data_IF_019903880516
#
_entry.id   IF_019903880516
#
_cell.length_a   1.000
_cell.length_b   1.000
_cell.length_c   1.000
_cell.angle_alpha   90.00
_cell.angle_beta   90.00
_cell.angle_gamma   90.00
#
_symmetry.space_group_name_H-M   'P 1'
#
loop_
_entity.id
_entity.type
_entity.pdbx_description
1 polymer ?
#
# COMPACT_ATOMS: atom_id res chain seq x y z
N UNK A 1 -5.46 -18.85 4.54
CA UNK A 1 -4.09 -18.84 5.15
C UNK A 1 -3.72 -19.27 4.07
N UNK A 2 -2.30 -19.03 3.52
CA UNK A 2 -1.48 -19.66 2.42
C UNK A 2 -1.02 -20.58 3.13
N UNK A 3 -0.97 -22.21 2.57
CA UNK A 3 -0.32 -22.99 3.03
C UNK A 3 1.47 -23.39 2.65
N UNK A 4 1.03 -22.56 0.80
CA UNK A 4 2.68 -22.84 0.50
C UNK A 4 3.05 -21.93 -0.47
N UNK A 5 2.69 -20.55 0.73
CA UNK A 5 3.48 -18.83 -0.21
C UNK A 5 5.04 -18.87 -0.25
N UNK A 6 4.56 -18.82 -2.17
CA UNK A 6 6.62 -18.19 -2.66
C UNK A 6 5.83 -16.53 -3.12
N UNK A 7 6.81 -15.62 -1.93
CA UNK A 7 6.94 -14.38 -1.92
C UNK A 7 7.73 -13.81 -3.26
N UNK A 8 6.93 -13.21 -4.49
CA UNK A 8 7.24 -12.85 -5.89
C UNK A 8 6.41 -11.63 -6.16
N UNK A 9 7.14 -10.91 -7.13
CA UNK A 9 6.37 -9.44 -7.24
C UNK A 9 6.99 -9.44 -9.38
N UNK A 10 5.86 -8.80 -9.68
CA UNK A 10 6.38 -8.27 -11.18
C UNK A 10 7.31 -6.78 -11.02
N UNK A 11 7.91 -6.52 -11.44
CA UNK A 11 8.88 -5.28 -10.96
C UNK A 11 8.18 -4.67 -12.65
N UNK A 12 8.17 -3.04 -12.49
CA UNK A 12 8.27 -1.86 -13.34
C UNK A 12 9.62 -1.23 -13.14
N UNK A 13 9.90 -0.80 -14.09
CA UNK A 13 10.84 0.50 -14.31
C UNK A 13 10.70 1.47 -15.49
N UNK A 14 10.71 2.60 -15.38
CA UNK A 14 10.61 3.96 -15.96
C UNK A 14 11.98 4.49 -16.00
N UNK A 15 12.58 4.54 -17.58
CA UNK A 15 13.23 5.39 -18.13
C UNK A 15 12.88 6.69 -18.29
N UNK A 16 13.68 7.67 -18.16
CA UNK A 16 13.70 8.57 -18.70
C UNK A 16 15.12 9.43 -19.36
N UNK A 17 14.91 9.97 -20.64
CA UNK A 17 16.33 10.95 -21.52
C UNK A 17 17.30 11.24 -20.06
N UNK A 18 16.97 11.61 -18.82
CA UNK A 18 18.23 11.68 -17.14
C UNK A 18 18.38 10.49 -17.23
N UNK A 19 19.28 10.01 -16.84
CA UNK A 19 19.85 8.78 -16.68
C UNK A 19 19.93 8.22 -15.42
N UNK A 20 20.06 9.31 -14.44
CA UNK A 20 19.56 9.66 -13.37
C UNK A 20 18.26 9.15 -12.49
N UNK A 21 17.38 9.83 -13.58
CA UNK A 21 15.83 9.73 -13.41
C UNK A 21 15.35 8.41 -13.85
N UNK A 22 15.02 7.74 -12.54
CA UNK A 22 14.34 6.09 -12.94
C UNK A 22 13.05 5.96 -11.98
N UNK A 23 12.23 5.33 -12.19
CA UNK A 23 10.45 5.41 -11.33
C UNK A 23 11.22 3.53 -11.46
N UNK A 24 10.33 3.22 -10.25
CA UNK A 24 10.54 1.53 -9.74
C UNK A 24 9.10 1.70 -9.24
N UNK A 25 8.14 0.26 -9.87
CA UNK A 25 7.13 0.29 -9.26
C UNK A 25 7.12 -1.36 -9.00
N UNK A 26 5.91 -2.01 -8.33
CA UNK A 26 6.18 -3.39 -8.01
C UNK A 26 4.26 -3.78 -7.92
N UNK A 27 4.04 -5.12 -8.57
CA UNK A 27 2.76 -5.77 -7.86
C UNK A 27 3.85 -7.01 -7.20
N UNK A 28 2.71 -7.18 -6.11
CA UNK A 28 2.73 -8.11 -5.33
C UNK A 28 2.35 -9.73 -6.06
N UNK A 29 2.85 -11.02 -5.64
CA UNK A 29 2.12 -11.92 -5.79
C UNK A 29 2.58 -13.04 -4.89
N UNK A 30 1.92 -14.10 -4.77
CA UNK A 30 2.00 -15.63 -3.71
C UNK A 30 2.76 -16.32 -4.47
N UNK A 31 3.46 -16.31 -5.79
CA UNK A 31 3.83 -17.63 -6.17
C UNK A 31 3.85 -17.73 -8.06
N UNK A 32 2.41 -17.24 -8.18
CA UNK A 32 1.71 -17.44 -9.43
C UNK A 32 1.16 -16.69 -10.08
N UNK A 33 1.28 -16.13 -11.22
CA UNK A 33 0.62 -14.93 -12.02
C UNK A 33 1.63 -13.92 -12.29
N UNK A 34 2.74 -14.18 -11.64
CA UNK A 34 3.56 -12.77 -11.87
C UNK A 34 3.99 -12.97 -13.81
N UNK A 35 3.75 -13.94 -14.72
CA UNK A 35 3.79 -13.87 -15.86
C UNK A 35 2.47 -13.32 -16.56
N UNK A 36 1.05 -13.31 -16.25
CA UNK A 36 0.16 -12.73 -16.72
C UNK A 36 -0.06 -11.27 -16.37
N UNK A 37 0.68 -10.68 -14.61
CA UNK A 37 0.76 -9.47 -14.24
C UNK A 37 1.58 -8.75 -15.59
N UNK A 38 3.02 -9.45 -15.75
CA UNK A 38 3.68 -8.65 -16.89
C UNK A 38 3.25 -8.76 -17.86
N UNK A 39 2.63 -9.48 -19.06
CA UNK A 39 2.24 -9.09 -19.84
C UNK A 39 1.09 -8.24 -19.99
N UNK A 40 -0.15 -8.73 -18.81
CA UNK A 40 -1.23 -7.30 -18.77
C UNK A 40 -0.15 -5.82 -18.75
N UNK A 41 0.38 -5.65 -17.91
CA UNK A 41 1.78 -4.53 -17.91
C UNK A 41 1.79 -3.89 -19.50
N UNK A 42 2.25 -4.89 -20.45
CA UNK A 42 2.99 -4.52 -21.36
C UNK A 42 1.54 -4.02 -22.47
N UNK A 43 1.05 -4.38 -22.17
CA UNK A 43 -0.83 -3.87 -22.89
C UNK A 43 -0.80 -1.99 -22.35
N UNK A 44 -0.57 -1.75 -21.76
CA UNK A 44 -0.60 -0.45 -21.27
C UNK A 44 0.67 0.44 -21.21
N UNK A 45 1.87 0.06 -21.95
CA UNK A 45 3.31 0.57 -22.48
C UNK A 45 2.84 1.61 -23.12
N UNK A 46 2.25 1.74 -24.75
CA UNK A 46 2.12 2.84 -25.46
C UNK A 46 0.99 3.86 -24.95
N UNK A 47 0.51 3.66 -23.72
CA UNK A 47 -0.10 4.59 -23.17
C UNK A 47 1.09 5.84 -22.87
N UNK A 48 1.93 5.58 -22.11
CA UNK A 48 3.19 6.01 -21.17
C UNK A 48 4.39 6.55 -22.19
N UNK A 49 4.69 5.94 -23.28
CA UNK A 49 5.87 5.70 -23.98
C UNK A 49 6.19 7.34 -24.66
N UNK A 50 7.25 7.74 -24.42
CA UNK A 50 7.57 9.51 -24.59
C UNK A 50 6.78 10.13 -24.48
N UNK A 51 6.28 10.06 -22.89
CA UNK A 51 5.31 10.95 -22.32
C UNK A 51 6.37 12.10 -22.05
N UNK A 52 5.66 13.37 -22.06
CA UNK A 52 6.46 13.88 -21.08
C UNK A 52 6.14 14.47 -19.76
N UNK A 53 7.00 14.42 -18.63
CA UNK A 53 7.28 14.14 -17.43
C UNK A 53 5.90 15.34 -16.47
N UNK A 54 6.03 16.40 -17.05
CA UNK A 54 5.24 17.50 -16.75
C UNK A 54 3.69 16.94 -17.20
N UNK A 55 3.56 16.37 -18.49
CA UNK A 55 2.12 15.93 -18.96
C UNK A 55 1.69 15.29 -18.07
N UNK A 56 2.63 14.08 -17.99
CA UNK A 56 2.11 13.28 -16.76
C UNK A 56 2.13 13.25 -15.76
N UNK A 57 2.59 13.86 -15.07
CA UNK A 57 2.51 14.46 -13.59
C UNK A 57 1.17 15.69 -13.64
N UNK A 58 0.33 15.79 -13.96
CA UNK A 58 -0.68 16.78 -14.90
C UNK A 58 -1.98 15.99 -15.20
N UNK A 59 -1.64 15.09 -15.89
CA UNK A 59 -2.71 14.19 -15.80
C UNK A 59 -2.72 12.81 -15.59
N UNK A 60 -2.20 12.36 -14.48
CA UNK A 60 -1.94 11.65 -13.51
C UNK A 60 -3.19 10.74 -12.90
N UNK A 61 -3.94 11.33 -12.84
CA UNK A 61 -5.53 10.99 -12.80
C UNK A 61 -5.99 10.42 -13.53
N UNK A 62 -6.36 11.50 -14.53
CA UNK A 62 -6.38 10.80 -15.78
C UNK A 62 -6.51 9.60 -16.52
N UNK A 63 -5.08 9.61 -16.28
CA UNK A 63 -3.84 8.28 -16.93
C UNK A 63 -4.83 7.21 -16.09
N UNK A 64 -4.56 6.90 -14.88
CA UNK A 64 -5.16 6.10 -14.20
C UNK A 64 -6.33 5.61 -14.20
N UNK A 65 -7.68 6.45 -14.44
CA UNK A 65 -8.75 6.19 -14.95
C UNK A 65 -9.00 5.49 -16.60
N UNK A 66 -8.08 6.16 -17.08
CA UNK A 66 -7.54 5.50 -19.00
C UNK A 66 -7.32 4.28 -18.68
N UNK A 67 -6.76 3.59 -17.45
CA UNK A 67 -5.86 2.47 -17.76
C UNK A 67 -7.20 1.73 -17.10
N UNK A 68 -8.12 1.98 -16.00
CA UNK A 68 -8.59 1.26 -15.10
C UNK A 68 -10.20 0.86 -15.86
N UNK A 69 -10.69 1.74 -17.01
CA UNK A 69 -11.68 1.95 -17.48
C UNK A 69 -11.28 1.65 -19.02
N UNK A 70 -10.25 0.96 -19.14
CA UNK A 70 -10.02 1.03 -20.73
C UNK A 70 -11.09 -0.27 -21.07
N UNK A 71 -11.66 0.40 -22.47
CA UNK A 71 -12.86 -0.27 -22.71
C UNK A 71 -12.48 -1.72 -23.55
N UNK A 72 -11.39 -2.62 -23.72
CA UNK A 72 -11.15 -3.79 -24.28
C UNK A 72 -10.41 -4.77 -22.66
N UNK A 73 -10.04 -4.05 -21.97
CA UNK A 73 -8.77 -4.60 -20.89
C UNK A 73 -9.80 -4.59 -19.97
N UNK A 74 -10.53 -3.83 -19.45
CA UNK A 74 -11.19 -3.80 -17.94
C UNK A 74 -12.18 -5.20 -18.15
N UNK A 75 -12.47 -6.12 -18.78
CA UNK A 75 -13.24 -7.34 -19.02
C UNK A 75 -12.55 -8.36 -18.29
N UNK A 76 -11.29 -8.27 -18.74
CA UNK A 76 -10.55 -9.54 -18.40
C UNK A 76 -9.64 -9.22 -16.73
N UNK A 77 -11.19 -9.62 -16.10
CA UNK A 77 -11.26 -10.33 -14.99
C UNK A 77 -11.77 -8.71 -13.75
N UNK A 78 -12.32 -9.30 -12.80
CA UNK A 78 -13.02 -8.04 -11.87
C UNK A 78 -12.43 -6.58 -11.56
N UNK A 79 -12.61 -6.19 -11.08
CA UNK A 79 -12.03 -5.15 -10.54
C UNK A 79 -11.14 -5.35 -9.39
N UNK A 80 -10.05 -5.23 -9.19
CA UNK A 80 -8.96 -5.24 -8.38
C UNK A 80 -8.08 -6.63 -8.53
N UNK A 81 -8.94 -6.77 -9.69
CA UNK A 81 -8.22 -8.55 -10.45
C UNK A 81 -6.54 -7.39 -10.86
N UNK A 82 -6.46 -8.83 -12.25
CA UNK A 82 -4.79 -8.47 -12.47
C UNK A 82 -4.85 -7.38 -13.41
N UNK A 83 -5.88 -6.72 -13.79
CA UNK A 83 -5.73 -5.42 -14.67
C UNK A 83 -5.12 -4.54 -13.61
N UNK A 84 -6.27 -4.53 -12.70
CA UNK A 84 -5.65 -3.11 -11.38
C UNK A 84 -4.20 -3.56 -10.90
N UNK A 85 -3.53 -4.81 -10.35
CA UNK A 85 -2.13 -5.01 -10.13
C UNK A 85 -1.41 -4.61 -11.16
N UNK A 86 -2.16 -4.95 -12.49
CA UNK A 86 -0.49 -4.59 -13.65
C UNK A 86 -0.53 -2.69 -13.49
N UNK A 87 -1.76 -1.98 -13.44
CA UNK A 87 -1.69 -0.72 -13.25
C UNK A 87 -1.21 -0.44 -12.10
N UNK A 88 -1.56 -0.96 -10.90
CA UNK A 88 -0.89 -0.47 -9.89
C UNK A 88 0.72 -0.58 -9.85
N UNK A 89 1.20 -1.68 -10.16
CA UNK A 89 2.58 -1.57 -10.70
C UNK A 89 3.15 -0.38 -11.67
N UNK A 90 2.86 -0.15 -12.60
CA UNK A 90 2.69 1.12 -13.47
C UNK A 90 2.74 2.31 -12.93
N UNK A 91 1.57 2.56 -11.56
CA UNK A 91 1.43 3.85 -11.13
C UNK A 91 2.24 3.99 -10.12
N UNK A 92 2.45 2.95 -9.07
CA UNK A 92 3.51 2.92 -8.54
C UNK A 92 5.18 3.76 -8.94
N UNK A 93 5.02 2.97 -9.85
CA UNK A 93 6.27 3.49 -10.89
C UNK A 93 6.41 4.58 -11.40
N UNK A 94 5.31 5.68 -11.79
CA UNK A 94 4.95 7.37 -11.98
C UNK A 94 5.04 7.50 -11.06
N UNK A 95 4.32 7.59 -9.75
CA UNK A 95 4.51 7.79 -8.33
C UNK A 95 6.14 7.77 -7.70
N UNK A 96 6.70 7.23 -8.14
CA UNK A 96 8.41 6.53 -7.66
C UNK A 96 8.99 8.04 -8.80
N UNK A 97 8.83 7.76 -9.86
CA UNK A 97 9.14 9.14 -10.61
C UNK A 97 8.68 10.86 -10.35
N UNK A 98 7.70 10.70 -10.13
CA UNK A 98 7.21 11.95 -9.99
C UNK A 98 7.93 12.48 -8.81
N UNK A 99 7.94 11.93 -7.86
CA UNK A 99 8.54 11.78 -5.79
C UNK A 99 9.85 12.18 -6.44
N UNK A 100 10.75 11.34 -7.45
CA UNK A 100 12.44 12.02 -7.41
C UNK A 100 12.74 13.02 -8.12
N UNK A 101 11.70 13.42 -8.59
CA UNK A 101 11.94 14.50 -10.09
C UNK A 101 11.85 15.89 -8.95
N UNK A 102 10.35 15.60 -8.18
CA UNK A 102 10.87 16.67 -6.87
C UNK A 102 11.73 16.58 -5.69
N UNK A 103 12.81 15.50 -5.34
CA UNK A 103 13.05 15.49 -4.28
C UNK A 103 12.72 14.89 -3.07
N UNK A 104 12.26 14.27 -3.13
CA UNK A 104 10.67 14.27 -1.64
C UNK A 104 10.45 12.65 -1.80
N UNK A 105 10.27 12.55 -0.29
CA UNK A 105 9.46 11.07 -0.50
C UNK A 105 8.08 11.37 -0.95
N UNK A 106 7.14 10.03 -1.32
CA UNK A 106 6.05 10.66 -2.44
C UNK A 106 4.99 11.33 -1.13
N UNK A 107 5.08 10.28 -0.01
CA UNK A 107 4.15 10.75 1.21
C UNK A 107 3.96 12.75 0.85
N UNK A 108 5.50 13.11 1.19
CA UNK A 108 5.62 14.73 1.59
C UNK A 108 5.37 15.20 0.21
N UNK A 109 5.60 14.65 -1.04
CA UNK A 109 4.91 15.50 -2.10
C UNK A 109 3.38 15.72 -2.29
N UNK A 110 2.89 14.49 -1.61
CA UNK A 110 1.51 14.49 -1.31
C UNK A 110 0.86 15.35 -0.45
N UNK A 111 1.28 15.43 0.74
CA UNK A 111 0.75 16.25 1.03
C UNK A 111 1.24 17.83 1.28
N UNK A 112 2.51 17.94 0.56
CA UNK A 112 2.70 19.39 0.10
C UNK A 112 1.98 20.28 -0.75
N UNK A 113 1.07 19.10 -1.50
CA UNK A 113 0.32 19.82 -3.15
C UNK A 113 -0.81 20.20 -2.72
N UNK A 114 -1.43 21.03 -3.30
CA UNK A 114 -2.68 21.94 -3.57
C UNK A 114 -3.92 20.65 -3.24
N UNK A 115 -4.93 21.37 -2.45
CA UNK A 115 -5.82 20.30 -2.12
C UNK A 115 -6.71 20.19 -3.75
N UNK A 116 -6.79 21.02 -4.33
CA UNK A 116 -7.37 20.80 -6.00
C UNK A 116 -6.72 19.56 -6.47
N UNK A 117 -5.21 19.78 -6.97
CA UNK A 117 -4.36 18.87 -7.16
C UNK A 117 -4.28 17.16 -6.99
N UNK A 118 -4.63 17.43 -5.70
CA UNK A 118 -5.10 15.99 -5.12
C UNK A 118 -6.33 15.43 -5.30
N UNK A 119 -7.25 16.30 -5.34
CA UNK A 119 -8.57 15.78 -5.76
C UNK A 119 -8.36 15.48 -7.22
N UNK A 120 -8.35 15.98 -7.82
CA UNK A 120 -7.58 15.59 -9.14
C UNK A 120 -7.02 14.55 -9.90
N UNK A 121 -6.20 13.96 -9.08
CA UNK A 121 -5.78 12.64 -8.95
C UNK A 121 -6.57 11.33 -8.44
N UNK A 122 -7.84 11.54 -7.86
CA UNK A 122 -8.99 10.92 -7.51
C UNK A 122 -9.66 10.28 -8.14
N UNK A 123 -9.89 8.93 -7.99
CA UNK A 123 -11.75 8.94 -8.33
C UNK A 123 -12.55 8.87 -7.55
N UNK A 124 -14.08 9.16 -8.00
CA UNK A 124 -14.96 9.06 -6.62
C UNK A 124 -16.09 7.96 -7.55
N UNK A 125 -15.77 7.12 -8.37
CA UNK A 125 -16.69 6.19 -8.77
C UNK A 125 -16.94 5.26 -7.79
N UNK A 126 -18.42 5.25 -7.41
CA UNK A 126 -18.64 4.10 -6.38
C UNK A 126 -18.80 4.50 -5.06
N UNK A 127 -18.72 5.95 -4.80
CA UNK A 127 -18.27 6.51 -3.57
C UNK A 127 -19.28 7.85 -3.71
N UNK A 128 -19.52 8.49 -4.60
CA UNK A 128 -20.52 9.57 -4.68
C UNK A 128 -21.71 9.75 -3.87
N UNK A 129 -22.19 8.98 -3.21
CA UNK A 129 -23.62 9.11 -2.81
C UNK A 129 -22.92 9.14 -0.97
N UNK A 130 -21.51 8.63 -0.91
CA UNK A 130 -20.79 9.06 0.58
C UNK A 130 -19.56 9.96 0.62
N UNK A 131 -19.24 10.40 -0.46
CA UNK A 131 -18.36 11.61 -1.03
C UNK A 131 -17.73 12.25 -1.74
N UNK A 132 -18.54 13.65 -2.23
CA UNK A 132 -17.94 13.85 -3.23
C UNK A 132 -16.89 14.71 -3.49
N UNK A 133 -16.31 15.04 -4.79
CA UNK A 133 -15.10 16.16 -5.47
C UNK A 133 -15.20 17.07 -4.28
N UNK A 134 -16.17 17.63 -4.12
CA UNK A 134 -16.61 18.85 -3.44
C UNK A 134 -16.41 18.89 -1.86
N UNK A 135 -16.67 17.68 -1.36
CA UNK A 135 -16.59 17.26 0.31
C UNK A 135 -15.33 17.24 0.31
N UNK A 136 -14.74 16.48 -0.37
CA UNK A 136 -13.00 15.79 -0.20
C UNK A 136 -12.24 17.17 -0.44
N UNK A 137 -12.57 18.03 -1.19
CA UNK A 137 -11.58 19.26 -1.44
C UNK A 137 -11.60 20.19 -0.10
N UNK A 138 -13.25 20.26 0.59
CA UNK A 138 -13.35 21.10 1.71
C UNK A 138 -12.96 20.29 2.95
N UNK A 139 -12.40 18.87 2.68
CA UNK A 139 -11.75 18.14 4.15
C UNK A 139 -10.38 18.73 3.96
N UNK A 140 -10.13 18.37 2.57
CA UNK A 140 -8.33 18.79 2.53
C UNK A 140 -8.24 20.44 2.80
N UNK A 141 -8.72 21.35 2.20
CA UNK A 141 -8.89 22.48 2.46
C UNK A 141 -8.88 22.95 4.18
N UNK A 142 -9.56 22.02 5.04
CA UNK A 142 -9.72 22.67 6.09
C UNK A 142 -8.09 22.13 7.02
N UNK A 143 -7.80 20.96 6.76
CA UNK A 143 -6.53 20.33 7.21
C UNK A 143 -5.11 21.06 6.81
N UNK A 144 -5.18 22.38 6.00
CA UNK A 144 -4.30 23.20 5.70
C UNK A 144 -3.25 23.94 6.94
N UNK A 145 -4.66 23.88 7.84
CA UNK A 145 -3.48 24.97 8.89
C UNK A 145 -2.91 24.62 9.50
N UNK A 146 -2.58 22.85 10.16
CA UNK A 146 -1.55 22.49 10.62
C UNK A 146 -0.48 21.23 10.20
N UNK A 147 -0.71 21.71 8.82
CA UNK A 147 -0.27 20.63 7.90
C UNK A 147 1.68 20.74 8.43
N UNK A 148 2.05 21.72 8.43
CA UNK A 148 3.60 21.77 8.84
C UNK A 148 3.73 21.49 9.90
N UNK A 149 3.03 21.64 11.03
CA UNK A 149 3.30 20.62 12.26
C UNK A 149 3.16 19.16 11.67
N UNK A 150 2.22 18.87 11.32
CA UNK A 150 1.75 17.36 11.04
C UNK A 150 3.19 16.80 10.18
N UNK A 151 3.78 17.22 9.34
CA UNK A 151 4.87 17.18 8.42
C UNK A 151 6.33 16.71 9.50
N UNK A 152 6.22 18.35 10.22
CA UNK A 152 7.42 17.69 11.86
C UNK A 152 7.28 17.01 12.20
N UNK A 153 6.20 16.44 12.84
CA UNK A 153 6.13 15.49 13.81
C UNK A 153 6.68 13.67 13.20
N UNK A 154 5.85 13.96 11.45
CA UNK A 154 6.27 12.62 11.05
C UNK A 154 7.95 12.44 10.64
N UNK A 155 8.02 13.63 10.61
CA UNK A 155 10.01 13.75 10.32
C UNK A 155 10.78 13.69 11.41
N UNK A 156 10.01 14.14 12.82
CA UNK A 156 11.20 13.10 13.92
C UNK A 156 10.45 12.38 14.18
N UNK A 157 9.58 11.63 14.19
CA UNK A 157 8.85 10.52 15.44
C UNK A 157 8.85 8.95 14.15
N UNK A 158 8.45 9.63 13.14
CA UNK A 158 7.90 8.80 11.91
C UNK A 158 6.63 8.21 12.14
N UNK A 159 6.23 7.37 10.88
CA UNK A 159 4.87 7.00 11.19
C UNK A 159 4.53 5.77 11.72
N UNK A 160 3.70 5.63 12.53
CA UNK A 160 3.05 4.61 13.68
C UNK A 160 3.18 3.43 12.69
N UNK A 161 4.15 2.13 13.18
CA UNK A 161 4.09 1.00 12.38
C UNK A 161 4.10 0.09 13.23
N UNK A 162 3.63 -1.31 12.81
CA UNK A 162 3.90 -2.69 13.92
C UNK A 162 4.57 -3.87 13.23
N UNK A 163 5.02 -4.51 13.91
CA UNK A 163 6.08 -5.41 13.95
C UNK A 163 4.82 -7.06 14.00
N UNK A 164 5.34 -7.66 12.88
CA UNK A 164 4.53 -9.14 12.77
C UNK A 164 5.27 -10.74 13.27
N UNK A 165 6.41 -10.10 13.31
CA UNK A 165 7.84 -11.00 13.69
C UNK A 165 7.70 -12.06 15.01
N UNK A 166 6.25 -11.96 15.28
CA UNK A 166 6.24 -12.74 17.20
C UNK A 166 4.97 -13.26 16.52
N UNK A 167 3.85 -13.11 15.04
CA UNK A 167 2.48 -13.12 14.67
C UNK A 167 2.51 -14.23 14.01
N UNK A 168 3.35 -14.98 13.35
CA UNK A 168 2.83 -15.94 12.39
C UNK A 168 2.79 -17.32 13.09
N UNK A 169 1.65 -18.22 12.06
CA UNK A 169 1.77 -19.39 12.49
C UNK A 169 2.69 -20.39 13.01
N UNK A 170 2.37 -21.62 13.38
CA UNK A 170 3.16 -22.72 13.27
C UNK A 170 4.35 -22.24 14.24
N UNK A 171 4.74 -21.30 15.19
CA UNK A 171 5.79 -20.82 15.68
C UNK A 171 5.70 -21.72 16.83
N UNK A 172 6.75 -22.45 17.48
CA UNK A 172 6.46 -22.64 19.16
C UNK A 172 6.49 -21.25 19.94
N UNK A 173 6.09 -21.67 21.21
CA UNK A 173 6.02 -21.16 22.32
C UNK A 173 7.43 -19.87 23.14
N UNK A 174 8.46 -20.79 22.55
CA UNK A 174 9.51 -20.20 22.76
C UNK A 174 10.16 -19.27 22.12
N UNK A 175 9.81 -19.35 20.67
CA UNK A 175 10.00 -18.86 19.50
C UNK A 175 9.11 -17.38 19.77
N UNK A 176 8.12 -17.66 19.99
CA UNK A 176 6.92 -16.67 20.29
C UNK A 176 7.51 -14.95 21.52
N UNK A 177 7.77 -16.18 22.22
CA UNK A 177 8.44 -15.37 23.63
C UNK A 177 9.51 -15.11 23.16
N UNK A 178 10.67 -15.26 22.74
CA UNK A 178 11.29 -14.64 21.88
C UNK A 178 11.34 -13.59 21.03
N UNK A 179 10.78 -13.88 20.03
CA UNK A 179 10.44 -12.73 19.27
C UNK A 179 9.86 -11.44 19.90
N UNK A 180 8.76 -11.53 20.70
CA UNK A 180 7.89 -10.60 21.47
C UNK A 180 9.49 -10.11 22.26
N UNK A 181 10.62 -10.43 23.05
CA UNK A 181 11.18 -9.72 24.38
C UNK A 181 12.30 -8.81 23.30
N UNK A 182 12.55 -9.63 21.87
CA UNK A 182 13.34 -8.95 21.03
C UNK A 182 13.16 -7.67 20.22
N UNK A 183 11.91 -8.09 20.21
CA UNK A 183 11.13 -6.97 19.18
C UNK A 183 10.54 -5.36 20.46
N UNK A 184 10.39 -5.76 21.93
CA UNK A 184 10.17 -4.88 22.30
C UNK A 184 11.09 -4.19 22.72
N UNK A 185 12.79 -5.06 23.13
CA UNK A 185 13.90 -4.77 23.27
C UNK A 185 14.40 -3.51 21.99
N UNK A 186 13.90 -3.43 21.17
CA UNK A 186 14.11 -2.52 19.55
C UNK A 186 12.81 -1.31 20.21
N UNK A 187 12.11 -1.35 20.76
CA UNK A 187 10.85 -0.27 20.99
C UNK A 187 9.55 -0.31 20.23
N UNK A 188 9.74 -1.73 19.84
CA UNK A 188 8.09 -1.99 19.10
C UNK A 188 7.16 -2.29 20.46
N UNK A 189 6.22 -1.37 20.02
CA UNK A 189 4.79 -1.56 20.62
C UNK A 189 3.60 -2.25 20.21
N UNK A 190 3.68 -2.30 19.17
CA UNK A 190 2.21 -2.78 18.15
C UNK A 190 2.79 -3.85 17.74
N UNK A 191 1.71 -5.08 17.95
CA UNK A 191 2.50 -6.51 17.56
C UNK A 191 1.12 -7.04 16.81
N UNK A 192 0.92 -7.19 15.73
CA UNK A 192 0.03 -7.94 14.63
C UNK A 192 0.25 -9.03 14.42
N UNK A 193 -0.74 -10.14 15.09
CA UNK A 193 -0.98 -11.31 15.04
C UNK A 193 -1.46 -12.36 14.41
N UNK A 194 -1.44 -13.46 12.90
CA UNK A 194 -2.16 -14.04 12.22
C UNK A 194 -3.26 -15.41 13.26
N UNK A 195 -4.17 -14.78 13.24
CA UNK A 195 -5.54 -15.96 13.65
C UNK A 195 -6.76 -16.40 12.95
N UNK A 196 -7.47 -17.21 13.20
CA UNK A 196 -8.52 -17.75 11.68
C UNK A 196 -8.69 -18.75 11.54
N UNK A 197 -7.33 -19.73 12.38
CA UNK A 197 -7.14 -21.46 11.64
C UNK A 197 -8.07 -22.35 12.69
N UNK A 198 -7.91 -21.93 14.24
CA UNK A 198 -8.63 -22.91 15.60
C UNK A 198 -8.46 -21.92 15.98
N UNK A 199 -9.59 -21.85 17.10
CA UNK A 199 -9.82 -20.62 17.63
C UNK A 199 -9.34 -20.93 19.48
N UNK A 200 -8.84 -21.57 19.93
CA UNK A 200 -8.78 -22.39 21.00
C UNK A 200 -7.02 -21.78 20.67
N UNK A 201 -6.52 -22.35 19.88
CA UNK A 201 -4.99 -22.37 19.62
C UNK A 201 -4.71 -21.19 19.33
N UNK A 202 -5.92 -20.21 18.71
CA UNK A 202 -5.60 -18.57 18.45
C UNK A 202 -5.87 -17.90 19.85
N UNK A 203 -6.43 -18.17 20.75
CA UNK A 203 -6.45 -17.68 22.07
C UNK A 203 -5.49 -17.69 23.27
N UNK A 204 -5.39 -18.75 23.33
CA UNK A 204 -3.48 -19.42 23.99
C UNK A 204 -2.82 -18.72 23.61
N UNK A 205 -2.56 -18.90 22.13
CA UNK A 205 -1.31 -17.90 21.58
C UNK A 205 -1.39 -16.70 21.81
N UNK A 206 -2.62 -15.96 21.74
CA UNK A 206 -2.82 -14.39 22.34
C UNK A 206 -2.48 -14.23 23.71
N UNK A 207 -3.03 -15.12 24.70
CA UNK A 207 -2.59 -15.32 26.22
C UNK A 207 -1.26 -14.88 26.59
N UNK A 208 -0.34 -15.89 26.05
CA UNK A 208 0.92 -15.87 25.85
C UNK A 208 1.93 -14.91 25.02
N UNK A 209 1.28 -14.24 24.45
CA UNK A 209 1.94 -12.76 23.65
C UNK A 209 1.33 -11.68 24.38
N UNK A 210 0.03 -11.90 24.96
CA UNK A 210 -0.17 -10.65 26.09
C UNK A 210 0.56 -10.70 27.40
N UNK A 211 0.81 -12.06 27.76
CA UNK A 211 1.30 -12.42 29.13
C UNK A 211 3.26 -11.75 28.42
N UNK A 212 3.61 -11.74 27.38
CA UNK A 212 5.11 -11.50 27.28
C UNK A 212 4.91 -10.21 26.67
N UNK A 213 4.30 -9.61 26.71
CA UNK A 213 4.32 -8.07 25.97
C UNK A 213 3.38 -7.00 27.10
N UNK A 214 2.86 -7.54 28.19
CA UNK A 214 2.33 -6.97 29.14
C UNK A 214 1.46 -5.71 28.37
N UNK A 215 0.99 -4.73 29.28
CA UNK A 215 -0.20 -3.93 29.06
C UNK A 215 -0.16 -2.61 28.36
N UNK A 216 0.88 -2.55 28.21
CA UNK A 216 1.85 -1.03 27.71
C UNK A 216 1.86 -1.37 26.32
N UNK A 217 1.88 -2.50 25.60
CA UNK A 217 1.85 -2.69 24.45
C UNK A 217 0.54 -3.10 23.31
N UNK A 218 0.39 -2.97 22.49
CA UNK A 218 -1.35 -3.33 21.68
C UNK A 218 -0.48 -4.85 20.68
N UNK A 219 -1.80 -5.31 20.99
CA UNK A 219 -2.29 -6.04 20.28
C UNK A 219 -2.86 -6.57 18.84
N UNK A 220 -2.92 -6.22 18.09
CA UNK A 220 -3.58 -6.21 16.31
C UNK A 220 -3.73 -8.11 15.87
N UNK A 221 -4.94 -8.06 15.48
CA UNK A 221 -5.13 -9.64 15.26
C UNK A 221 -5.32 -9.12 13.47
N UNK A 222 -5.03 -10.50 12.70
CA UNK A 222 -5.33 -10.38 11.14
C UNK A 222 -5.97 -12.14 10.55
N UNK A 223 -7.18 -12.22 10.85
CA UNK A 223 -7.44 -13.91 10.77
C UNK A 223 -7.61 -13.59 8.65
N UNK A 224 -7.08 -12.81 7.77
CA UNK A 224 -6.33 -12.99 6.39
C UNK A 224 -8.39 -13.82 5.63
N UNK A 225 -9.35 -13.03 6.06
CA UNK A 225 -10.47 -13.27 5.69
C UNK A 225 -10.67 -14.93 5.53
N UNK A 226 -10.69 -15.79 6.94
CA UNK A 226 -11.28 -16.57 7.33
C UNK A 226 -12.37 -16.82 8.32
N UNK A 227 -12.73 -15.32 8.80
CA UNK A 227 -13.80 -14.62 9.49
C UNK A 227 -15.20 -14.53 8.86
N UNK A 228 -16.42 -15.17 8.83
CA UNK A 228 -17.54 -14.72 8.85
C UNK A 228 -17.87 -13.67 9.70
N UNK A 229 -18.93 -13.04 9.22
CA UNK A 229 -19.22 -11.61 10.17
C UNK A 229 -20.11 -12.79 11.31
N UNK A 230 -20.63 -13.48 11.43
CA UNK A 230 -21.57 -14.40 12.79
C UNK A 230 -20.61 -14.95 13.25
#
# INVERSE_FOLDING_TARGET
>A
IHTDPDYSATYVTAFTDQLELKGYGIAFTIGKGNDIVAECIKHFFPIFENMDLNDLENNIGKLWFKCVDHSQLRWLGPEKGVVHMAVSAIFNCLWDLIAKKHKKPLWQFVVESEPEKIVSWLTFKYIEDVLTPEEALAVLSKNQNDKQKRIDTVLQEGYPSYTTAAGWLGYSDEKIIQLCKEYMAKGWKHFKIKVGLDLDADVKRLELIRKTIGNDCFIMVDANQQWNVD
#
